data_IF_019606776565
#
_entry.id   IF_019606776565
#
_cell.length_a   1.000
_cell.length_b   1.000
_cell.length_c   1.000
_cell.angle_alpha   90.00
_cell.angle_beta   90.00
_cell.angle_gamma   90.00
#
_symmetry.space_group_name_H-M   'P 1'
#
loop_
_entity.id
_entity.type
_entity.pdbx_description
1 polymer ?
#
# COMPACT_ATOMS: atom_id res chain seq x y z
N UNK A 1 -44.20 19.19 -0.85
CA UNK A 1 -42.36 18.92 -1.40
C UNK A 1 -42.12 20.89 -1.07
N UNK A 2 -41.45 20.78 -0.36
CA UNK A 2 -40.51 22.21 -0.39
C UNK A 2 -39.50 22.41 1.11
N UNK A 3 -38.54 21.88 0.86
CA UNK A 3 -37.32 21.82 1.87
C UNK A 3 -36.37 22.57 1.52
N UNK A 4 -36.55 23.56 1.21
CA UNK A 4 -34.94 24.55 0.84
C UNK A 4 -34.19 24.60 2.29
N UNK A 5 -32.76 24.95 1.73
CA UNK A 5 -31.87 24.96 2.92
C UNK A 5 -30.91 23.34 3.28
N UNK A 6 -30.43 23.27 2.73
CA UNK A 6 -29.11 22.69 3.22
C UNK A 6 -27.99 23.56 3.17
N UNK A 7 -27.89 24.47 4.10
CA UNK A 7 -26.98 24.04 5.40
C UNK A 7 -25.62 23.24 4.77
N UNK A 8 -24.41 24.32 4.45
CA UNK A 8 -23.06 24.02 4.90
C UNK A 8 -22.66 23.90 6.06
N UNK A 9 -23.16 22.80 6.90
CA UNK A 9 -22.31 22.02 7.81
C UNK A 9 -21.61 21.64 7.93
N UNK A 10 -20.22 21.67 8.52
CA UNK A 10 -19.21 21.05 8.75
C UNK A 10 -18.62 19.80 8.23
N UNK A 11 -17.79 20.21 7.72
CA UNK A 11 -17.24 18.61 7.41
C UNK A 11 -15.83 18.71 8.64
N UNK A 12 -16.54 18.39 9.72
CA UNK A 12 -15.59 17.71 10.44
C UNK A 12 -14.53 16.70 10.35
N UNK A 13 -13.35 17.33 10.28
CA UNK A 13 -11.83 17.21 9.64
C UNK A 13 -11.40 15.72 10.87
N UNK A 14 -12.33 14.59 10.59
CA UNK A 14 -11.72 13.66 11.36
C UNK A 14 -9.86 13.27 11.16
N UNK A 15 -8.74 13.96 11.26
CA UNK A 15 -7.98 13.60 11.25
C UNK A 15 -7.54 12.08 10.55
N UNK A 16 -8.28 11.03 10.11
CA UNK A 16 -8.21 9.85 9.51
C UNK A 16 -7.15 9.88 8.78
N UNK A 17 -6.12 9.00 9.98
CA UNK A 17 -5.19 8.47 9.15
C UNK A 17 -5.52 6.83 8.88
N UNK A 18 -6.46 6.73 7.77
CA UNK A 18 -6.84 5.90 7.00
C UNK A 18 -5.65 5.24 6.40
N UNK A 19 -5.50 3.84 6.74
CA UNK A 19 -4.56 3.34 5.70
C UNK A 19 -4.64 3.46 4.35
N UNK A 20 -6.03 3.51 4.25
CA UNK A 20 -6.06 3.97 2.51
C UNK A 20 -5.01 5.11 2.07
N UNK A 21 -5.48 6.23 2.59
CA UNK A 21 -4.82 7.59 2.60
C UNK A 21 -3.52 7.20 1.79
N UNK A 22 -2.42 6.36 2.77
CA UNK A 22 -0.86 6.27 3.10
C UNK A 22 -0.76 5.38 1.61
N UNK A 23 -1.65 4.58 1.00
CA UNK A 23 -1.95 4.17 -0.22
C UNK A 23 -1.82 4.62 -1.25
N UNK A 24 -2.64 5.62 -1.66
CA UNK A 24 -3.10 6.38 -2.39
C UNK A 24 -2.38 7.98 -2.52
N UNK A 25 -1.05 8.10 -1.35
CA UNK A 25 -0.22 8.81 -1.66
C UNK A 25 0.84 8.88 -2.50
N UNK A 26 0.89 7.73 -3.14
CA UNK A 26 1.87 7.29 -4.42
C UNK A 26 1.61 7.89 -5.80
N UNK A 27 1.65 9.17 -5.92
CA UNK A 27 1.42 9.81 -7.07
C UNK A 27 2.11 9.48 -8.57
N UNK A 28 3.49 8.68 -8.01
CA UNK A 28 4.09 7.86 -9.33
C UNK A 28 4.16 6.89 -9.62
N UNK A 29 3.25 6.37 -8.68
CA UNK A 29 2.71 4.63 -8.98
C UNK A 29 1.28 4.38 -8.27
N UNK A 30 0.30 4.73 -9.04
CA UNK A 30 -1.15 4.23 -8.92
C UNK A 30 -1.39 2.54 -8.27
N UNK A 31 -0.48 1.62 -8.79
CA UNK A 31 -0.59 0.16 -8.74
C UNK A 31 -0.65 0.22 -7.32
N UNK A 32 -0.05 0.95 -6.68
CA UNK A 32 0.11 0.82 -4.94
C UNK A 32 -1.32 0.91 -3.84
N UNK A 33 -2.25 1.25 -5.05
CA UNK A 33 -3.54 1.79 -4.22
C UNK A 33 -4.11 -0.20 -4.57
N UNK A 34 -4.01 -0.78 -5.22
CA UNK A 34 -4.26 -2.13 -5.83
C UNK A 34 -3.77 -3.46 -4.47
N UNK A 35 -2.27 -2.77 -3.67
CA UNK A 35 -1.97 -3.41 -2.37
C UNK A 35 -3.05 -3.55 -1.03
N UNK A 36 -2.93 -5.16 -0.71
CA UNK A 36 -3.69 -5.09 0.36
C UNK A 36 -4.06 -4.45 1.56
N UNK A 37 -4.59 -3.75 2.08
CA UNK A 37 -4.23 -3.22 3.90
C UNK A 37 -3.16 -3.75 4.66
N UNK A 38 -3.86 -5.48 4.82
CA UNK A 38 -2.49 -5.94 5.76
C UNK A 38 -1.38 -6.10 5.06
N UNK A 39 -1.11 -5.91 3.74
CA UNK A 39 0.51 -6.11 3.53
C UNK A 39 1.19 -4.84 2.68
N UNK A 40 0.72 -3.92 3.05
CA UNK A 40 1.29 -2.39 2.87
C UNK A 40 2.23 -2.28 3.24
N UNK A 41 2.27 -2.18 4.83
CA UNK A 41 3.39 -2.03 5.68
C UNK A 41 4.64 -2.82 4.94
N UNK A 42 4.16 -4.35 5.04
CA UNK A 42 5.01 -5.26 4.72
C UNK A 42 5.81 -5.27 3.95
N UNK A 43 5.28 -4.67 2.70
CA UNK A 43 6.32 -4.63 1.50
C UNK A 43 7.05 -3.16 1.85
N UNK A 44 6.49 -2.07 2.01
CA UNK A 44 7.46 -1.17 2.18
C UNK A 44 8.40 -0.88 3.35
N UNK A 45 8.22 -1.67 4.31
CA UNK A 45 8.73 -2.27 5.59
C UNK A 45 10.67 -3.19 4.89
N UNK A 46 9.75 -4.04 4.20
CA UNK A 46 11.22 -4.87 3.22
C UNK A 46 11.80 -4.29 2.27
N UNK A 47 11.63 -3.01 1.47
CA UNK A 47 12.11 -2.11 0.92
C UNK A 47 13.15 -1.10 2.00
N UNK A 48 13.03 -0.94 3.05
CA UNK A 48 14.00 -0.55 3.91
C UNK A 48 14.84 -1.53 4.41
N UNK A 49 14.23 -2.53 4.92
CA UNK A 49 15.29 -4.24 5.50
C UNK A 49 16.36 -3.74 4.59
N UNK A 50 16.10 -4.01 2.93
CA UNK A 50 16.91 -4.30 1.56
C UNK A 50 17.71 -2.83 1.36
N UNK A 51 17.74 -1.75 2.42
CA UNK A 51 17.94 -0.66 2.11
C UNK A 51 18.03 0.20 1.04
N UNK A 52 16.81 0.44 0.41
CA UNK A 52 16.04 1.18 -0.52
C UNK A 52 14.68 2.09 0.60
N UNK A 53 14.91 3.18 -0.06
CA UNK A 53 13.62 4.13 0.34
C UNK A 53 12.33 3.24 0.44
N UNK A 54 11.27 4.15 1.23
CA UNK A 54 10.21 3.36 0.97
C UNK A 54 9.50 3.37 -0.18
N UNK A 55 9.62 4.51 -0.79
CA UNK A 55 9.32 4.80 -2.04
C UNK A 55 9.89 4.41 -3.33
N UNK A 56 11.04 4.43 -3.26
CA UNK A 56 11.99 3.48 -4.13
C UNK A 56 11.97 2.17 -4.57
N UNK A 57 10.66 2.38 -5.57
CA UNK A 57 10.45 0.46 -6.51
C UNK A 57 11.44 0.27 -7.28
N UNK A 58 12.75 0.87 -8.06
CA UNK A 58 13.43 0.46 -8.83
C UNK A 58 14.48 -0.11 -8.13
N UNK A 59 14.81 0.39 -6.93
CA UNK A 59 15.80 0.03 -5.61
C UNK A 59 15.18 -1.76 -5.34
N UNK A 60 13.71 -1.50 -4.98
CA UNK A 60 12.97 -2.84 -4.05
C UNK A 60 12.97 -3.83 -4.94
N UNK A 61 12.51 -3.25 -6.45
CA UNK A 61 11.84 -4.27 -7.10
C UNK A 61 13.51 -5.11 -8.07
N UNK A 62 14.56 -4.21 -7.82
CA UNK A 62 15.73 -4.72 -8.60
C UNK A 62 15.83 -6.37 -7.84
N UNK A 63 15.62 -6.53 -6.61
CA UNK A 63 16.01 -7.71 -6.04
C UNK A 63 14.73 -8.34 -5.58
N UNK A 64 13.44 -8.39 -6.28
CA UNK A 64 12.24 -8.75 -6.05
C UNK A 64 12.14 -9.96 -5.20
N UNK A 65 13.39 -11.37 -5.55
CA UNK A 65 13.07 -12.31 -5.34
C UNK A 65 13.45 -12.02 -3.26
N UNK A 66 14.22 -11.64 -3.15
CA UNK A 66 15.03 -11.09 -1.75
C UNK A 66 13.72 -9.80 -0.83
N UNK A 67 12.94 -9.20 -1.64
CA UNK A 67 12.01 -8.32 -0.73
C UNK A 67 10.80 -9.14 -0.81
N UNK A 68 10.22 -10.20 -1.50
CA UNK A 68 9.57 -11.16 -1.31
C UNK A 68 9.77 -12.33 -0.09
N UNK A 69 11.26 -12.33 -0.05
CA UNK A 69 11.49 -13.45 1.14
C UNK A 69 11.52 -12.50 3.04
N UNK A 70 12.08 -11.02 2.67
CA UNK A 70 11.93 -10.29 3.84
C UNK A 70 10.52 -9.87 4.01
N UNK A 71 9.42 -9.49 3.30
CA UNK A 71 8.08 -9.65 3.24
C UNK A 71 7.10 -10.62 3.45
N UNK A 72 7.69 -12.00 3.23
CA UNK A 72 6.70 -13.12 3.12
C UNK A 72 6.14 -13.71 4.82
N UNK A 73 7.33 -13.12 5.81
CA UNK A 73 6.57 -13.27 7.32
C UNK A 73 5.82 -12.34 7.88
N UNK A 74 6.14 -11.26 7.57
CA UNK A 74 5.08 -10.39 7.65
C UNK A 74 3.62 -10.14 7.10
N UNK A 75 3.74 -10.59 5.97
CA UNK A 75 2.80 -10.82 5.07
C UNK A 75 1.57 -12.13 5.56
N UNK A 76 2.24 -13.06 5.98
CA UNK A 76 1.81 -14.47 6.16
C UNK A 76 1.33 -13.79 7.56
N UNK A 77 1.38 -13.57 8.76
CA UNK A 77 1.11 -12.99 9.67
C UNK A 77 0.37 -11.99 9.76
N UNK A 78 0.21 -10.85 8.88
CA UNK A 78 -0.65 -9.99 9.03
C UNK A 78 -2.08 -10.15 8.03
N UNK A 79 -1.81 -10.97 6.76
CA UNK A 79 -2.78 -10.88 5.79
C UNK A 79 -3.02 -12.54 5.98
N UNK A 80 -2.31 -13.28 6.23
CA UNK A 80 -2.57 -14.95 6.04
C UNK A 80 -2.39 -15.65 4.55
N UNK A 81 -2.27 -16.94 4.45
CA UNK A 81 -1.66 -17.46 3.36
C UNK A 81 -2.66 -17.07 2.13
N UNK A 82 -3.98 -16.89 2.21
CA UNK A 82 -4.77 -16.22 0.92
C UNK A 82 -4.59 -15.03 1.00
N UNK A 83 -4.46 -13.80 1.86
CA UNK A 83 -4.11 -12.91 1.65
C UNK A 83 -2.59 -12.47 1.07
N UNK A 84 -1.93 -13.28 1.43
CA UNK A 84 0.00 -13.11 1.01
C UNK A 84 -0.45 -12.77 -0.66
N UNK A 85 -0.98 -14.42 -1.03
CA UNK A 85 -1.06 -14.32 -2.75
C UNK A 85 -1.53 -12.96 -2.91
N UNK A 86 -2.49 -12.50 -2.72
CA UNK A 86 -3.15 -10.97 -3.37
C UNK A 86 -1.88 -9.90 -3.15
N UNK A 87 -1.53 -9.78 -1.52
CA UNK A 87 -0.15 -8.82 -1.58
C UNK A 87 0.93 -9.29 -2.71
N UNK A 88 1.24 -10.65 -3.09
CA UNK A 88 2.58 -10.99 -4.43
C UNK A 88 2.30 -10.83 -5.12
N UNK A 89 0.68 -10.65 -6.16
CA UNK A 89 0.38 -10.23 -6.98
C UNK A 89 0.40 -8.60 -7.56
N UNK A 90 -0.17 -7.77 -6.23
CA UNK A 90 -0.31 -6.83 -5.93
C UNK A 90 1.32 -6.00 -6.32
N UNK A 91 2.54 -6.72 -5.57
CA UNK A 91 3.92 -6.09 -5.30
C UNK A 91 4.70 -6.18 -6.74
N UNK A 92 3.62 -7.57 -7.58
CA UNK A 92 4.35 -7.74 -8.94
C UNK A 92 4.02 -6.61 -9.95
N UNK A 93 2.67 -6.44 -9.68
CA UNK A 93 2.50 -5.53 -10.90
C UNK A 93 2.83 -4.17 -10.38
N UNK A 94 3.00 -3.68 -9.25
CA UNK A 94 3.60 -2.41 -8.54
C UNK A 94 5.12 -2.65 -9.47
N UNK A 95 6.26 -3.42 -9.36
CA UNK A 95 7.46 -3.81 -9.78
C UNK A 95 7.16 -3.86 -11.51
N UNK A 96 6.10 -3.86 -11.65
CA UNK A 96 6.31 -3.75 -13.25
C UNK A 96 6.12 -2.53 -14.06
N UNK A 97 4.90 -1.87 -13.27
CA UNK A 97 4.62 -0.77 -13.82
C UNK A 97 5.38 0.68 -13.30
N UNK A 98 6.41 0.06 -12.04
CA UNK A 98 7.05 1.81 -11.27
C UNK A 98 8.56 1.39 -11.16
N UNK A 99 9.15 0.14 -11.31
CA UNK A 99 10.25 0.09 -11.34
C UNK A 99 10.97 0.00 -12.53
#
# INVERSE_FOLDING_TARGET
MRFSTIAAAAFAALASASPVAKRQDHPTCPQVADIPACGYDCIFNAFTDLGCASDDYACGCSSFSELRSKAAGCVIGACGLTGALGVLSAAEAVCKACA
#
